data_IF_557857433233
#
_entry.id   IF_557857433233
#
_cell.length_a   1.000
_cell.length_b   1.000
_cell.length_c   1.000
_cell.angle_alpha   90.00
_cell.angle_beta   90.00
_cell.angle_gamma   90.00
#
_symmetry.space_group_name_H-M   'P 1'
#
loop_
_entity.id
_entity.type
_entity.pdbx_description
1 polymer ?
#
# COMPACT_ATOMS: atom_id res chain seq x y z
N UNK A 1 -16.73 -8.23 -18.58
CA UNK A 1 -15.85 -8.44 -17.45
C UNK A 1 -16.86 -7.80 -15.97
N UNK A 2 -18.35 -7.73 -15.74
CA UNK A 2 -18.61 -6.61 -14.91
C UNK A 2 -17.99 -6.33 -13.34
N UNK A 3 -17.63 -5.78 -13.09
CA UNK A 3 -17.47 -5.51 -11.23
C UNK A 3 -18.75 -5.67 -10.53
N UNK A 4 -18.41 -6.71 -9.83
CA UNK A 4 -19.81 -7.13 -8.86
C UNK A 4 -19.92 -5.73 -8.40
N UNK A 5 -21.16 -5.32 -8.05
CA UNK A 5 -22.08 -4.14 -7.91
C UNK A 5 -21.09 -3.34 -6.69
N UNK A 6 -21.29 -4.49 -5.90
CA UNK A 6 -20.76 -4.25 -4.20
C UNK A 6 -19.45 -4.45 -4.47
N UNK A 7 -18.31 -4.83 -5.19
CA UNK A 7 -17.17 -3.90 -5.72
C UNK A 7 -16.94 -2.74 -6.03
N UNK A 8 -18.20 -2.27 -6.53
CA UNK A 8 -18.11 -0.89 -7.17
C UNK A 8 -18.39 0.01 -6.32
N UNK A 9 -19.14 -0.17 -5.38
CA UNK A 9 -19.77 0.52 -4.18
C UNK A 9 -18.68 0.73 -2.75
N UNK A 10 -17.96 -0.27 -3.00
CA UNK A 10 -16.91 -0.44 -2.28
C UNK A 10 -15.83 0.47 -2.93
N UNK A 11 -15.48 0.78 -3.83
CA UNK A 11 -14.21 1.30 -4.58
C UNK A 11 -14.97 2.81 -4.66
N UNK A 12 -15.84 3.11 -5.22
CA UNK A 12 -16.73 4.54 -4.92
C UNK A 12 -16.64 5.35 -3.42
N UNK A 13 -17.16 3.99 -2.41
CA UNK A 13 -16.90 4.59 -1.02
C UNK A 13 -15.45 5.10 -0.50
N UNK A 14 -14.32 4.36 -0.69
CA UNK A 14 -12.96 4.57 -0.43
C UNK A 14 -12.42 5.61 -1.25
N UNK A 15 -13.21 5.90 -2.10
CA UNK A 15 -12.80 7.02 -3.02
C UNK A 15 -13.35 8.64 -2.53
N UNK A 16 -14.10 8.31 -2.06
CA UNK A 16 -14.84 9.31 -1.76
C UNK A 16 -14.31 10.48 -0.41
N UNK A 17 -14.43 11.47 0.13
CA UNK A 17 -13.31 11.95 0.60
C UNK A 17 -13.80 11.64 2.58
N UNK A 18 -14.96 11.05 2.78
CA UNK A 18 -15.23 10.16 4.14
C UNK A 18 -14.87 8.72 3.78
N UNK A 19 -14.95 8.38 3.18
CA UNK A 19 -13.64 6.67 3.09
C UNK A 19 -12.11 6.86 3.05
N UNK A 20 -11.76 8.02 2.57
CA UNK A 20 -10.27 8.04 2.18
C UNK A 20 -10.29 8.71 4.02
N UNK A 21 -10.58 9.27 4.49
CA UNK A 21 -10.86 10.00 5.90
C UNK A 21 -11.10 8.47 7.22
N UNK A 22 -11.93 7.73 6.63
CA UNK A 22 -12.48 6.75 7.87
C UNK A 22 -10.56 5.53 7.32
N UNK A 23 -10.52 5.25 6.18
CA UNK A 23 -9.32 4.19 6.27
C UNK A 23 -8.13 5.19 6.36
N UNK A 24 -8.06 6.20 6.37
CA UNK A 24 -6.40 6.91 7.13
C UNK A 24 -6.79 6.97 8.07
N UNK A 25 -7.70 7.42 9.07
CA UNK A 25 -7.82 7.25 10.50
C UNK A 25 -8.05 5.64 11.54
N UNK A 26 -8.42 4.50 10.67
CA UNK A 26 -7.99 3.37 10.53
C UNK A 26 -6.64 2.90 10.63
N UNK A 27 -6.01 3.44 8.92
CA UNK A 27 -4.68 2.81 9.20
C UNK A 27 -3.45 3.97 10.11
N UNK A 28 -3.95 4.83 10.56
CA UNK A 28 -3.40 5.31 11.60
C UNK A 28 -3.09 4.78 13.11
N UNK A 29 -4.25 3.96 13.02
CA UNK A 29 -4.79 3.18 14.60
C UNK A 29 -3.60 2.24 14.64
N UNK A 30 -3.37 2.32 16.40
CA UNK A 30 -2.59 1.14 16.75
C UNK A 30 -2.86 -0.36 15.91
N UNK A 31 -4.14 -0.53 15.94
CA UNK A 31 -5.01 -1.84 15.44
C UNK A 31 -4.71 -1.80 14.18
N UNK A 32 -5.03 -0.74 13.07
CA UNK A 32 -4.95 -0.74 11.57
C UNK A 32 -3.34 -0.88 11.53
N UNK A 33 -2.32 -0.51 11.83
CA UNK A 33 -0.71 -0.34 11.92
C UNK A 33 -0.65 -2.15 12.21
N UNK A 34 -0.91 -2.64 13.28
CA UNK A 34 -0.75 -3.58 13.41
C UNK A 34 -1.33 -4.45 12.40
N UNK A 35 -2.60 -4.97 11.61
CA UNK A 35 -3.02 -5.30 10.82
C UNK A 35 -1.90 -5.48 9.39
N UNK A 36 -1.85 -4.12 9.22
CA UNK A 36 -0.91 -4.22 7.80
C UNK A 36 0.91 -4.82 8.62
N UNK A 37 1.08 -4.29 9.19
CA UNK A 37 2.63 -5.19 9.68
C UNK A 37 2.24 -6.69 10.29
N UNK A 38 1.40 -7.31 10.47
CA UNK A 38 1.03 -8.93 10.54
C UNK A 38 0.92 -9.22 8.90
N UNK A 39 0.23 -8.03 7.95
CA UNK A 39 -0.44 -8.70 6.31
C UNK A 39 1.10 -8.88 6.02
N UNK A 40 2.03 -7.59 5.88
CA UNK A 40 3.12 -7.08 5.08
C UNK A 40 4.42 -8.69 5.72
N UNK A 41 3.87 -9.45 6.71
CA UNK A 41 4.99 -10.27 7.25
C UNK A 41 4.69 -11.47 6.47
N UNK A 42 3.44 -11.54 5.88
CA UNK A 42 2.76 -12.68 5.02
C UNK A 42 3.83 -12.98 3.75
N UNK A 43 3.99 -14.46 3.31
CA UNK A 43 4.80 -14.14 1.86
C UNK A 43 3.84 -13.65 0.98
N UNK A 44 2.22 -13.44 1.04
CA UNK A 44 1.55 -12.41 -0.30
C UNK A 44 1.57 -11.40 0.22
N UNK A 45 1.35 -10.99 1.29
CA UNK A 45 1.93 -9.69 1.75
C UNK A 45 3.20 -8.80 1.22
N UNK A 46 4.11 -9.82 1.86
CA UNK A 46 5.20 -9.24 0.97
C UNK A 46 5.98 -9.05 -0.45
N UNK A 47 4.84 -9.36 -1.37
CA UNK A 47 4.86 -10.10 -3.12
C UNK A 47 4.24 -8.77 -3.22
N UNK A 48 3.12 -8.49 -2.78
CA UNK A 48 1.85 -7.50 -2.77
C UNK A 48 3.33 -6.18 -2.85
N UNK A 49 3.67 -6.06 -1.79
CA UNK A 49 4.72 -4.83 -1.04
C UNK A 49 5.77 -4.72 -2.18
N UNK A 50 6.14 -5.71 -2.31
CA UNK A 50 7.53 -5.56 -3.68
C UNK A 50 6.59 -5.16 -4.87
N UNK A 51 5.67 -5.74 -5.70
CA UNK A 51 4.81 -4.98 -6.83
C UNK A 51 4.54 -3.57 -6.58
N UNK A 52 3.84 -3.11 -5.38
CA UNK A 52 3.57 -1.32 -5.04
C UNK A 52 4.66 -0.36 -4.64
N UNK A 53 5.68 -1.39 -4.35
CA UNK A 53 6.66 -0.25 -3.35
C UNK A 53 7.45 0.61 -4.85
N UNK A 54 7.39 0.16 -6.01
CA UNK A 54 8.01 0.85 -7.12
C UNK A 54 7.41 2.26 -7.43
N UNK A 55 5.78 2.12 -7.58
CA UNK A 55 5.17 3.27 -7.12
C UNK A 55 4.70 4.30 -6.31
N UNK A 56 4.92 3.37 -4.74
CA UNK A 56 5.40 4.12 -4.00
C UNK A 56 6.06 5.24 -3.68
N UNK A 57 7.33 4.37 -4.65
CA UNK A 57 8.81 5.30 -4.41
C UNK A 57 8.73 6.29 -5.34
N UNK A 58 8.19 6.16 -6.41
CA UNK A 58 7.53 6.77 -7.37
C UNK A 58 6.66 8.48 -6.64
N UNK A 59 5.50 8.15 -6.07
CA UNK A 59 4.55 9.22 -5.89
C UNK A 59 5.39 10.23 -4.39
N UNK A 60 6.83 9.19 -3.72
CA UNK A 60 7.28 10.04 -3.05
C UNK A 60 8.17 10.81 -3.77
N UNK A 61 8.39 12.28 -2.87
CA UNK A 61 9.38 13.27 -3.44
C UNK A 61 10.91 12.73 -3.01
N UNK A 62 11.18 11.94 -3.50
CA UNK A 62 12.54 10.85 -3.04
C UNK A 62 13.92 12.12 -3.89
N UNK A 63 14.73 12.15 -3.88
CA UNK A 63 15.78 12.09 -4.35
C UNK A 63 16.49 11.12 -5.14
N UNK A 64 16.87 11.12 -6.36
CA UNK A 64 17.36 9.78 -7.39
C UNK A 64 18.22 9.14 -6.14
N UNK A 65 19.10 9.35 -5.99
CA UNK A 65 20.05 8.90 -4.67
C UNK A 65 19.26 7.66 -3.85
N UNK A 66 18.54 8.20 -2.67
CA UNK A 66 17.30 7.61 -1.70
C UNK A 66 16.54 6.38 -2.77
N UNK A 67 15.50 6.73 -4.03
CA UNK A 67 15.46 5.86 -4.87
C UNK A 67 16.32 4.64 -5.18
N UNK A 68 17.82 5.17 -5.92
CA UNK A 68 18.33 3.72 -5.77
C UNK A 68 19.03 3.21 -4.76
N UNK A 69 18.88 3.88 -3.45
CA UNK A 69 19.36 2.77 -2.47
C UNK A 69 18.16 2.30 -2.18
N UNK A 70 17.26 2.55 -1.99
CA UNK A 70 16.02 1.45 -1.31
C UNK A 70 15.52 0.49 -2.83
N UNK A 71 15.51 1.04 -3.85
CA UNK A 71 15.17 -0.40 -4.59
C UNK A 71 16.81 -1.40 -5.37
N UNK A 72 17.64 -0.83 -5.26
CA UNK A 72 19.24 -1.55 -4.70
C UNK A 72 18.65 -2.45 -3.41
N UNK A 73 18.75 -2.17 -2.48
CA UNK A 73 18.79 -2.93 -1.25
C UNK A 73 17.83 -3.95 -1.14
N UNK A 74 16.36 -3.80 -2.14
CA UNK A 74 15.65 -4.75 -2.50
C UNK A 74 16.26 -5.98 -3.51
N UNK A 75 16.46 -5.19 -4.34
CA UNK A 75 17.56 -6.39 -4.98
C UNK A 75 18.11 -7.04 -4.72
N UNK A 76 19.15 -6.73 -3.90
CA UNK A 76 20.50 -7.64 -3.37
C UNK A 76 20.34 -8.90 -2.45
N UNK A 77 18.83 -8.81 -2.13
CA UNK A 77 17.97 -9.94 -1.02
C UNK A 77 17.11 -11.16 -1.61
N UNK A 78 17.47 -11.29 -2.84
CA UNK A 78 16.85 -12.51 -3.82
C UNK A 78 18.64 -13.34 -4.05
#
# INVERSE_FOLDING_TARGET
>A
MALDPMKGMIAAYLASPKGKEALHNYLASPEGKKTICEYIATPGGKETVQQILPDILDALPLTPENRALITGSLKSRN
#
